data_IF_280254458186
#
_entry.id   IF_280254458186
#
_cell.length_a   1.000
_cell.length_b   1.000
_cell.length_c   1.000
_cell.angle_alpha   90.00
_cell.angle_beta   90.00
_cell.angle_gamma   90.00
#
_symmetry.space_group_name_H-M   'P 1'
#
loop_
_entity.id
_entity.type
_entity.pdbx_description
1 polymer ?
#
# COMPACT_ATOMS: atom_id res chain seq x y z
N UNK A 1 -11.12 11.80 -24.50
CA UNK A 1 -10.79 10.30 -24.23
C UNK A 1 -11.89 10.04 -23.91
N UNK A 2 -12.94 9.80 -24.38
CA UNK A 2 -14.45 8.88 -24.47
C UNK A 2 -14.55 7.97 -23.32
N UNK A 3 -15.58 8.47 -22.78
CA UNK A 3 -16.10 7.95 -20.75
C UNK A 3 -15.80 6.27 -21.12
N UNK A 4 -15.88 5.96 -22.86
CA UNK A 4 -16.17 3.95 -22.97
C UNK A 4 -14.48 3.62 -22.54
N UNK A 5 -14.08 4.43 -23.38
CA UNK A 5 -12.16 4.33 -22.84
C UNK A 5 -11.55 4.35 -22.38
N UNK A 6 -12.04 5.31 -21.35
CA UNK A 6 -11.66 5.69 -19.95
C UNK A 6 -11.93 3.75 -19.10
N UNK A 7 -13.54 3.73 -19.53
CA UNK A 7 -13.97 2.60 -18.70
C UNK A 7 -14.00 1.20 -18.71
N UNK A 8 -12.53 0.89 -20.21
CA UNK A 8 -12.42 -0.58 -20.42
C UNK A 8 -10.74 0.01 -19.54
N UNK A 9 -10.30 0.87 -19.64
CA UNK A 9 -8.85 1.17 -18.99
C UNK A 9 -8.75 0.49 -17.52
N UNK A 10 -10.17 1.36 -16.49
CA UNK A 10 -10.05 0.96 -15.62
C UNK A 10 -10.44 -0.52 -15.19
N UNK A 11 -11.65 -1.46 -15.91
CA UNK A 11 -11.82 -2.90 -16.17
C UNK A 11 -10.27 -3.68 -16.03
N UNK A 12 -9.58 -3.34 -17.18
CA UNK A 12 -8.53 -3.89 -17.34
C UNK A 12 -7.01 -3.64 -16.46
N UNK A 13 -7.40 -2.80 -16.13
CA UNK A 13 -6.56 -2.66 -14.60
C UNK A 13 -6.68 -3.04 -13.60
N UNK A 14 -7.95 -2.74 -13.15
CA UNK A 14 -8.69 -4.03 -11.80
C UNK A 14 -8.17 -5.00 -12.16
N UNK A 15 -8.61 -5.79 -13.63
CA UNK A 15 -8.12 -7.44 -13.51
C UNK A 15 -7.08 -7.46 -13.63
N UNK A 16 -5.91 -6.87 -13.92
CA UNK A 16 -4.15 -6.90 -13.41
C UNK A 16 -4.23 -6.41 -11.62
N UNK A 17 -4.81 -5.78 -11.51
CA UNK A 17 -4.75 -5.99 -9.99
C UNK A 17 -5.07 -7.06 -9.07
N UNK A 18 -6.25 -7.82 -9.46
CA UNK A 18 -6.77 -9.04 -8.77
C UNK A 18 -5.49 -10.05 -9.23
N UNK A 19 -4.87 -9.86 -10.25
CA UNK A 19 -3.87 -10.77 -10.20
C UNK A 19 -2.78 -10.86 -9.57
N UNK A 20 -2.23 -9.35 -9.03
CA UNK A 20 -0.97 -9.23 -8.31
C UNK A 20 -1.39 -9.12 -6.57
N UNK A 21 -2.95 -9.31 -6.37
CA UNK A 21 -3.46 -9.50 -4.97
C UNK A 21 -3.30 -10.93 -4.99
N UNK A 22 -3.48 -12.15 -6.11
CA UNK A 22 -3.07 -13.24 -5.65
C UNK A 22 -1.87 -13.85 -5.89
N UNK A 23 -1.13 -13.05 -5.86
CA UNK A 23 0.73 -12.97 -5.79
C UNK A 23 0.57 -12.55 -4.06
N UNK A 24 0.22 -12.26 -3.64
CA UNK A 24 0.48 -11.47 -2.19
C UNK A 24 -0.06 -12.56 -1.22
N UNK A 25 0.63 -12.85 -0.07
CA UNK A 25 0.43 -14.32 0.63
C UNK A 25 -1.21 -13.59 1.31
N UNK A 26 -1.74 -14.94 1.53
CA UNK A 26 -2.72 -14.67 2.38
C UNK A 26 -2.82 -14.88 3.53
N UNK A 27 -3.61 -14.14 3.97
CA UNK A 27 -3.56 -13.44 5.50
C UNK A 27 -4.61 -13.40 6.08
N UNK A 28 -4.61 -14.43 7.17
CA UNK A 28 -6.18 -14.87 7.93
C UNK A 28 -5.94 -13.61 8.80
N UNK A 29 -7.07 -12.20 8.50
CA UNK A 29 -6.52 -11.25 8.98
C UNK A 29 -8.24 -11.22 9.70
N UNK A 30 -7.90 -10.78 11.08
CA UNK A 30 -9.34 -10.80 11.97
C UNK A 30 -10.05 -9.29 11.64
N UNK A 31 -9.87 -8.99 10.61
CA UNK A 31 -10.28 -7.37 10.38
C UNK A 31 -10.49 -6.89 11.50
N UNK A 32 -9.90 -6.33 12.60
CA UNK A 32 -10.00 -5.27 13.77
C UNK A 32 -8.74 -4.66 13.39
N UNK A 33 -7.82 -3.68 12.28
CA UNK A 33 -7.06 -2.95 12.19
C UNK A 33 -7.59 -1.62 12.02
N UNK A 34 -8.40 -1.37 12.83
CA UNK A 34 -8.49 -0.08 12.93
C UNK A 34 -7.53 0.82 13.46
N UNK A 35 -6.32 1.12 14.26
CA UNK A 35 -5.40 2.19 14.25
C UNK A 35 -4.89 2.00 12.51
N UNK A 36 -4.71 0.91 11.35
CA UNK A 36 -4.71 1.25 10.27
C UNK A 36 -4.68 2.47 9.41
N UNK A 37 -6.54 2.11 10.00
CA UNK A 37 -7.55 3.27 9.19
C UNK A 37 -7.27 4.97 9.97
N UNK A 38 -6.17 4.74 10.88
CA UNK A 38 -5.53 6.32 10.88
C UNK A 38 -4.38 6.62 10.54
N UNK A 39 -4.28 6.31 9.28
CA UNK A 39 -2.95 6.51 8.84
C UNK A 39 -3.45 6.96 7.21
N UNK A 40 -2.77 7.68 6.46
CA UNK A 40 -2.99 7.82 5.10
C UNK A 40 -3.16 6.74 4.22
N UNK A 41 -4.15 6.70 3.85
CA UNK A 41 -4.31 5.42 2.55
C UNK A 41 -3.83 5.46 1.11
N UNK A 42 -2.44 5.45 1.07
CA UNK A 42 -2.32 5.78 -0.77
C UNK A 42 -2.48 4.32 -1.40
N UNK A 43 -3.57 4.95 -2.24
CA UNK A 43 -4.19 3.42 -3.22
C UNK A 43 -4.08 4.09 -4.59
N UNK A 44 -3.73 3.44 -5.62
CA UNK A 44 -3.32 3.44 -7.24
C UNK A 44 -4.72 4.01 -7.85
N UNK A 45 -4.63 5.05 -8.67
CA UNK A 45 -6.08 5.51 -9.05
C UNK A 45 -7.49 4.73 -9.26
N UNK A 46 -6.88 3.74 -10.20
CA UNK A 46 -8.13 2.00 -10.16
C UNK A 46 -8.35 1.92 -9.07
N UNK A 47 -7.65 2.21 -8.19
CA UNK A 47 -8.13 1.25 -6.60
C UNK A 47 -9.08 2.22 -6.18
N UNK A 48 -8.50 3.79 -6.19
CA UNK A 48 -9.39 4.93 -5.56
C UNK A 48 -10.71 4.73 -6.34
N UNK A 49 -10.43 4.94 -7.53
CA UNK A 49 -12.29 4.83 -8.09
C UNK A 49 -12.86 3.79 -7.71
N UNK A 50 -12.56 2.16 -7.62
CA UNK A 50 -13.47 0.81 -7.34
C UNK A 50 -13.67 1.52 -6.06
N UNK A 51 -13.04 2.06 -4.84
CA UNK A 51 -13.59 2.19 -3.61
C UNK A 51 -15.19 3.16 -3.80
N UNK A 52 -14.61 4.75 -4.41
CA UNK A 52 -15.39 5.69 -4.97
C UNK A 52 -16.89 4.86 -5.40
N UNK A 53 -16.68 3.87 -6.18
CA UNK A 53 -17.87 3.25 -6.97
C UNK A 53 -18.61 2.89 -5.69
N UNK A 54 -18.21 2.62 -4.74
CA UNK A 54 -18.34 1.74 -3.12
C UNK A 54 -19.14 2.48 -1.98
N UNK A 55 -19.20 3.89 -2.70
CA UNK A 55 -19.25 5.04 -1.92
C UNK A 55 -18.29 5.26 -0.73
N UNK A 56 -16.99 4.87 -0.91
CA UNK A 56 -15.90 5.41 -0.38
C UNK A 56 -14.97 5.96 -1.00
N UNK A 57 -14.65 7.61 -0.80
CA UNK A 57 -13.66 8.57 -0.86
C UNK A 57 -12.80 8.69 -0.33
N UNK A 58 -11.16 8.39 -0.23
CA UNK A 58 -10.17 8.17 0.45
C UNK A 58 -9.94 10.07 0.60
N UNK A 59 -10.28 10.55 -0.19
CA UNK A 59 -10.22 12.18 0.55
C UNK A 59 -11.08 12.73 0.99
N UNK A 60 -12.73 12.14 1.72
CA UNK A 60 -13.24 12.58 2.45
C UNK A 60 -12.52 12.78 3.65
N UNK A 61 -13.06 14.11 4.20
CA UNK A 61 -13.23 14.59 5.68
C UNK A 61 -13.81 13.60 6.69
N UNK A 62 -12.53 13.22 7.98
CA UNK A 62 -13.82 12.67 9.00
C UNK A 62 -13.44 13.03 9.60
N UNK A 63 -14.48 12.90 10.76
CA UNK A 63 -14.71 13.77 12.02
C UNK A 63 -12.89 13.63 13.06
N UNK A 64 -12.65 12.16 13.21
CA UNK A 64 -11.65 11.94 13.38
C UNK A 64 -10.52 11.81 12.75
N UNK A 65 -10.30 11.70 11.56
CA UNK A 65 -9.19 12.03 10.71
C UNK A 65 -8.97 10.26 10.22
N UNK A 66 -9.92 9.51 10.50
CA UNK A 66 -10.18 8.07 10.34
C UNK A 66 -10.19 7.93 8.39
N UNK A 67 -9.44 6.74 8.25
CA UNK A 67 -10.57 6.16 7.27
C UNK A 67 -12.00 6.29 6.80
N UNK A 68 -12.41 6.63 5.59
CA UNK A 68 -13.95 6.96 5.36
C UNK A 68 -14.51 5.37 4.96
N UNK A 69 -13.63 4.48 5.21
CA UNK A 69 -14.04 3.18 4.91
C UNK A 69 -14.46 2.33 6.46
N UNK A 70 -13.96 3.09 7.46
CA UNK A 70 -13.89 2.64 8.45
C UNK A 70 -15.52 2.83 9.21
N UNK A 71 -16.08 1.66 10.00
CA UNK A 71 -17.25 1.69 10.69
C UNK A 71 -16.99 1.43 11.78
N UNK A 72 -17.98 1.41 12.81
CA UNK A 72 -17.56 1.23 13.53
C UNK A 72 -19.24 0.54 14.84
N UNK A 73 -19.05 -0.47 14.89
CA UNK A 73 -20.29 -1.40 15.82
C UNK A 73 -19.92 -2.28 16.95
N UNK A 74 -20.49 -1.31 18.10
CA UNK A 74 -20.55 -1.56 19.51
C UNK A 74 -18.88 -1.80 19.52
N UNK A 75 -18.60 -0.44 19.69
CA UNK A 75 -16.80 -0.03 19.93
C UNK A 75 -15.58 -0.68 18.94
N UNK A 76 -16.48 -1.06 18.22
CA UNK A 76 -15.30 -2.29 17.37
C UNK A 76 -15.27 -1.93 15.97
N UNK A 77 -14.34 -1.19 15.64
CA UNK A 77 -14.17 -0.78 14.07
C UNK A 77 -13.57 -1.73 13.17
N UNK A 78 -14.19 -1.51 11.96
CA UNK A 78 -14.07 -3.07 10.74
C UNK A 78 -14.59 -2.10 9.41
N UNK A 79 -13.45 -2.15 8.52
CA UNK A 79 -13.54 -1.93 7.51
C UNK A 79 -14.89 -2.07 6.05
N UNK A 80 -15.44 -1.56 5.87
CA UNK A 80 -16.62 -1.68 5.40
C UNK A 80 -16.55 -2.38 3.86
N UNK A 81 -15.30 -1.89 3.56
CA UNK A 81 -15.12 -2.66 1.56
C UNK A 81 -13.69 -3.40 1.98
N UNK A 82 -13.57 -4.24 2.97
CA UNK A 82 -13.01 -5.00 3.21
C UNK A 82 -12.02 -6.08 2.41
N UNK A 83 -13.08 -6.60 1.86
CA UNK A 83 -12.65 -7.35 -0.03
C UNK A 83 -12.18 -6.75 -0.76
N UNK A 84 -12.41 -5.48 -1.06
CA UNK A 84 -11.69 -4.85 -2.16
C UNK A 84 -11.03 -4.10 -1.58
N UNK A 85 -10.36 -3.44 -0.43
CA UNK A 85 -9.38 -3.09 0.17
C UNK A 85 -7.99 -2.73 -0.41
N UNK A 86 -7.81 -1.53 -0.68
CA UNK A 86 -6.43 -1.49 -1.85
C UNK A 86 -4.82 -2.33 -1.42
N UNK A 87 -4.10 -2.47 -2.58
CA UNK A 87 -2.75 -3.06 -2.10
C UNK A 87 -2.02 -2.88 -0.58
N UNK A 88 -2.00 -1.36 -0.12
CA UNK A 88 -1.48 -1.23 0.97
C UNK A 88 -2.10 -1.71 2.06
N UNK A 89 -3.43 -1.97 2.42
CA UNK A 89 -4.45 -2.64 3.19
C UNK A 89 -4.32 -3.86 3.70
N UNK A 90 -3.81 -4.70 1.96
CA UNK A 90 -3.36 -5.81 1.94
C UNK A 90 -1.90 -6.12 2.51
N UNK A 91 -0.92 -5.04 2.57
CA UNK A 91 0.10 -5.35 2.91
C UNK A 91 0.26 -5.50 4.41
N UNK A 92 -1.05 -4.99 5.30
CA UNK A 92 -0.50 -5.30 6.67
C UNK A 92 -0.36 -6.25 7.14
N UNK A 93 0.64 -6.39 7.93
CA UNK A 93 0.95 -8.04 8.94
C UNK A 93 1.78 -8.56 7.77
N UNK A 94 1.73 -8.48 6.61
CA UNK A 94 2.47 -9.36 5.67
C UNK A 94 3.99 -9.02 5.64
N UNK A 95 4.61 -7.55 6.13
CA UNK A 95 5.85 -7.16 5.70
C UNK A 95 6.46 -7.09 7.76
N UNK A 96 7.52 -6.79 8.26
CA UNK A 96 8.22 -6.57 9.05
C UNK A 96 7.82 -4.46 9.62
N UNK A 97 7.92 -4.09 8.72
CA UNK A 97 7.64 -2.84 7.94
C UNK A 97 6.17 -2.33 8.62
N UNK A 98 5.29 -3.23 8.15
CA UNK A 98 3.49 -2.55 8.15
C UNK A 98 3.04 -4.15 8.85
N UNK A 99 3.55 -4.17 10.10
CA UNK A 99 3.31 -5.13 11.45
C UNK A 99 2.05 -5.15 11.83
N UNK A 100 1.04 -6.05 11.46
CA UNK A 100 -0.50 -6.13 11.84
C UNK A 100 -0.48 -5.79 13.79
N UNK A 101 -0.98 -5.13 14.27
CA UNK A 101 -1.49 -4.94 15.50
C UNK A 101 -1.93 -6.05 16.44
N UNK A 102 -2.42 -6.61 15.40
CA UNK A 102 -2.95 -8.15 16.51
C UNK A 102 -2.36 -9.46 16.02
N UNK A 103 -0.76 -9.32 15.41
CA UNK A 103 -0.44 -10.46 15.36
C UNK A 103 -0.99 -11.35 14.32
N UNK A 104 -1.58 -10.76 13.35
CA UNK A 104 -1.61 -11.50 11.89
C UNK A 104 -0.31 -11.58 11.16
N UNK A 105 -0.20 -12.77 10.78
CA UNK A 105 0.84 -12.92 9.58
C UNK A 105 0.25 -14.08 8.71
N UNK A 106 0.97 -14.02 7.17
CA UNK A 106 0.92 -15.31 6.16
C UNK A 106 1.13 -16.42 6.92
N UNK A 107 0.34 -17.37 6.49
CA UNK A 107 0.89 -18.88 6.71
C UNK A 107 2.46 -19.23 6.65
N UNK A 108 2.73 -18.81 5.13
CA UNK A 108 4.26 -18.94 4.73
C UNK A 108 5.32 -18.20 5.74
N UNK A 109 4.56 -17.00 6.27
CA UNK A 109 5.30 -16.20 7.07
C UNK A 109 5.66 -14.65 6.67
N UNK A 110 6.34 -13.27 7.22
CA UNK A 110 6.07 -12.35 6.54
C UNK A 110 7.15 -12.34 5.07
N UNK A 111 6.83 -11.73 4.11
CA UNK A 111 7.62 -11.48 3.87
C UNK A 111 9.04 -9.94 3.50
N UNK A 112 9.90 -9.87 2.55
CA UNK A 112 10.42 -9.13 2.95
C UNK A 112 10.48 -7.58 2.90
N UNK A 113 10.40 -6.11 3.35
CA UNK A 113 9.68 -5.19 3.01
C UNK A 113 10.33 -4.45 1.88
N UNK A 114 11.40 -5.50 1.19
CA UNK A 114 11.85 -5.18 -0.28
C UNK A 114 10.79 -5.78 -1.04
N UNK A 115 10.02 -6.67 -1.08
CA UNK A 115 8.84 -7.28 -1.59
C UNK A 115 7.32 -6.30 -1.62
N UNK A 116 7.44 -6.38 -0.43
CA UNK A 116 6.00 -5.72 -0.41
C UNK A 116 5.68 -4.23 -0.55
N UNK A 117 6.91 -3.61 -0.52
CA UNK A 117 7.59 -2.16 -1.14
C UNK A 117 6.99 -2.08 -2.92
N UNK A 118 7.92 -3.49 -3.69
CA UNK A 118 7.28 -3.50 -5.07
C UNK A 118 6.46 -4.27 -5.82
N UNK A 119 5.57 -4.92 -4.84
CA UNK A 119 3.74 -4.93 -5.24
C UNK A 119 3.15 -3.71 -4.73
N UNK A 120 3.59 -2.91 -4.07
CA UNK A 120 3.10 -1.09 -4.07
C UNK A 120 3.27 -0.63 -5.30
N UNK A 121 4.75 -0.56 -5.84
CA UNK A 121 5.02 0.03 -6.67
C UNK A 121 4.47 -0.63 -8.12
N UNK A 122 4.48 -2.02 -7.93
CA UNK A 122 3.40 -2.57 -9.20
C UNK A 122 1.99 -2.03 -9.14
N UNK A 123 1.15 -1.95 -8.39
CA UNK A 123 -0.01 -1.72 -7.93
C UNK A 123 -0.23 -0.14 -8.62
N UNK A 124 0.37 0.78 -8.34
CA UNK A 124 1.20 2.10 -8.55
C UNK A 124 1.04 2.34 -10.48
N UNK A 125 1.83 0.76 -11.55
CA UNK A 125 1.90 1.00 -12.59
C UNK A 125 0.67 0.25 -13.49
N UNK A 126 0.05 -0.44 -12.72
CA UNK A 126 -1.15 -1.08 -12.99
C UNK A 126 -2.40 -0.18 -12.83
N UNK A 127 -2.83 0.17 -12.00
CA UNK A 127 -3.89 1.47 -11.58
C UNK A 127 -3.52 2.70 -11.99
N UNK A 128 -2.21 3.64 -12.27
CA UNK A 128 -2.20 4.53 -12.53
C UNK A 128 -1.52 5.38 -10.61
N UNK A 129 -1.00 6.19 -10.95
CA UNK A 129 -0.23 7.25 -9.79
C UNK A 129 -1.54 7.06 -8.79
N UNK A 130 -0.75 6.83 -7.10
CA UNK A 130 -1.50 7.66 -6.21
C UNK A 130 -0.54 8.90 -6.36
N UNK A 131 -0.43 9.56 -4.95
CA UNK A 131 0.49 10.63 -4.75
C UNK A 131 2.47 10.62 -5.26
N UNK A 132 3.06 9.63 -5.74
CA UNK A 132 4.21 9.20 -5.64
C UNK A 132 4.56 9.80 -7.24
N UNK A 133 5.23 10.65 -7.05
CA UNK A 133 5.82 11.20 -8.49
C UNK A 133 6.74 9.95 -9.71
N UNK A 134 6.75 10.70 -10.73
CA UNK A 134 7.74 9.15 -11.36
C UNK A 134 9.00 9.34 -10.85
N UNK A 135 9.77 10.46 -10.42
CA UNK A 135 10.95 10.53 -9.91
C UNK A 135 11.57 9.67 -8.96
N UNK A 136 10.53 10.02 -7.88
CA UNK A 136 10.52 9.16 -6.51
C UNK A 136 10.22 7.80 -6.89
N UNK A 137 9.23 7.42 -7.59
CA UNK A 137 9.10 6.25 -7.96
C UNK A 137 10.30 5.43 -8.68
N UNK A 138 10.82 6.08 -9.77
CA UNK A 138 12.06 5.04 -10.32
C UNK A 138 13.12 5.01 -9.30
N UNK A 139 13.24 6.31 -8.51
CA UNK A 139 14.47 6.36 -7.25
C UNK A 139 13.81 4.91 -6.15
N UNK A 140 13.04 4.76 -5.92
CA UNK A 140 12.50 3.70 -5.42
C UNK A 140 12.94 2.41 -5.81
N UNK A 141 12.72 2.55 -6.94
CA UNK A 141 12.92 1.34 -8.25
C UNK A 141 14.64 0.82 -7.56
N UNK A 142 15.57 1.42 -7.99
CA UNK A 142 17.07 1.81 -8.13
C UNK A 142 17.21 1.56 -6.36
N UNK A 143 16.74 1.97 -5.58
CA UNK A 143 17.25 1.58 -4.37
C UNK A 143 16.74 0.28 -3.53
N UNK A 144 15.63 -0.46 -4.60
CA UNK A 144 15.40 -2.08 -4.14
C UNK A 144 15.94 -3.03 -4.90
N UNK A 145 16.70 -2.41 -5.81
CA UNK A 145 17.60 -3.21 -6.94
C UNK A 145 18.89 -2.95 -6.06
N UNK A 146 19.23 -2.40 -5.23
CA UNK A 146 20.76 -2.31 -4.84
C UNK A 146 20.56 -2.99 -3.06
N UNK A 147 20.98 -4.05 -3.30
CA UNK A 147 20.96 -4.81 -1.84
C UNK A 147 21.27 -3.70 -0.51
N UNK A 148 22.35 -2.88 -0.61
CA UNK A 148 23.02 -1.74 0.41
C UNK A 148 21.80 -0.92 1.11
N UNK A 149 21.08 -0.34 -0.21
CA UNK A 149 20.28 0.83 -0.20
C UNK A 149 19.07 -0.09 0.21
N UNK A 150 18.38 -1.13 -0.22
CA UNK A 150 17.13 -1.89 0.02
C UNK A 150 17.37 -2.47 1.80
N UNK A 151 18.39 -2.54 2.23
CA UNK A 151 18.48 -3.04 4.03
C UNK A 151 18.31 -1.65 4.32
N UNK A 152 19.16 -0.48 4.06
CA UNK A 152 18.99 -0.12 5.13
C UNK A 152 17.62 1.33 4.71
N UNK A 153 16.75 1.21 3.75
CA UNK A 153 15.27 1.67 3.01
C UNK A 153 14.42 0.52 4.15
N UNK A 154 14.96 -0.50 4.34
CA UNK A 154 13.84 -1.49 5.31
C UNK A 154 13.94 -0.96 6.36
N UNK A 155 14.78 -0.45 7.13
CA UNK A 155 15.21 -0.62 8.67
C UNK A 155 14.60 1.27 8.70
N UNK A 156 15.02 1.79 7.90
CA UNK A 156 13.74 3.03 8.01
C UNK A 156 12.36 3.27 7.91
N UNK A 157 12.18 2.38 6.98
CA UNK A 157 10.65 1.81 7.08
C UNK A 157 10.53 1.56 8.94
N UNK A 158 10.52 0.61 9.19
CA UNK A 158 10.39 -0.23 10.61
C UNK A 158 10.89 1.35 11.54
N UNK A 159 11.26 2.08 11.58
CA UNK A 159 11.31 3.71 12.50
C UNK A 159 12.65 3.31 12.78
N UNK A 160 13.86 3.10 12.07
CA UNK A 160 15.22 3.19 12.60
C UNK A 160 15.23 4.35 12.14
N UNK A 161 15.25 5.76 12.78
CA UNK A 161 16.07 7.17 12.10
C UNK A 161 17.70 7.17 11.93
N UNK A 162 18.10 6.56 12.91
CA UNK A 162 19.85 6.78 12.55
C UNK A 162 20.36 6.37 11.70
N UNK A 163 19.81 5.73 10.77
CA UNK A 163 20.49 5.77 9.20
C UNK A 163 20.28 6.60 8.36
N UNK A 164 19.41 7.60 8.60
CA UNK A 164 19.00 8.86 7.48
C UNK A 164 19.97 9.05 6.57
N UNK A 165 20.96 9.51 7.35
CA UNK A 165 22.14 9.81 6.74
C UNK A 165 22.53 9.07 5.81
N UNK A 166 23.10 7.81 5.99
CA UNK A 166 23.48 6.88 5.13
C UNK A 166 22.86 6.62 3.98
N UNK A 167 21.19 6.17 4.10
CA UNK A 167 20.53 6.12 3.34
C UNK A 167 20.36 7.31 2.26
N UNK A 168 20.40 8.37 2.83
CA UNK A 168 20.44 9.52 2.13
C UNK A 168 21.85 9.82 1.35
N UNK A 169 22.58 9.17 1.63
CA UNK A 169 23.97 9.35 0.91
C UNK A 169 23.70 8.62 -0.09
N UNK A 170 23.62 7.23 0.09
CA UNK A 170 23.51 6.47 -0.95
C UNK A 170 22.48 6.30 -2.15
N UNK A 171 21.03 7.38 -1.55
CA UNK A 171 20.47 7.46 -2.50
C UNK A 171 20.99 8.19 -3.58
N UNK A 172 21.85 9.56 -3.12
CA UNK A 172 22.51 10.30 -3.85
C UNK A 172 23.50 9.60 -5.05
N UNK A 173 24.12 8.36 -4.37
CA UNK A 173 25.04 7.87 -5.44
C UNK A 173 24.22 7.14 -6.16
N UNK A 174 23.23 6.78 -6.05
CA UNK A 174 22.10 6.04 -7.17
C UNK A 174 21.63 6.90 -8.09
N UNK A 175 21.51 8.18 -8.05
CA UNK A 175 20.74 9.09 -8.88
C UNK A 175 22.30 9.80 -9.69
N UNK A 176 23.20 9.38 -9.68
CA UNK A 176 24.47 9.52 -10.71
C UNK A 176 24.40 8.63 -11.80
#
# INVERSE_FOLDING_TARGET
VSSNARRIADERALARLEQLYVEMPALSCLGLCEQSCHQHIDASGAERRRLLEQGVDLDAPTADGACPALTRTFGRGRCSVHAIRPTICRLWGSSAAMPCPHGCVPEGGRVSDAQAMRWMLTSYDIGGHGDTSPEVRRLLEQCLNDEYASALLSRFLRGDRSISAQLRERILQLRR
#
